data_IF_805813732280
#
_entry.id   IF_805813732280
#
_cell.length_a   1.000
_cell.length_b   1.000
_cell.length_c   1.000
_cell.angle_alpha   90.00
_cell.angle_beta   90.00
_cell.angle_gamma   90.00
#
_symmetry.space_group_name_H-M   'P 1'
#
loop_
_entity.id
_entity.type
_entity.pdbx_description
1 polymer ?
#
# COMPACT_ATOMS: atom_id res chain seq x y z
N UNK A 1 -16.03 1.31 15.92
CA UNK A 1 -17.34 2.73 15.56
C UNK A 1 -16.73 3.80 16.12
N UNK A 2 -16.49 4.51 15.64
CA UNK A 2 -16.02 6.54 15.48
C UNK A 2 -17.79 6.89 16.02
N UNK A 3 -17.74 7.34 16.92
CA UNK A 3 -19.16 8.19 17.12
C UNK A 3 -19.21 9.27 15.98
N UNK A 4 -20.37 9.08 15.10
CA UNK A 4 -20.78 10.43 14.50
C UNK A 4 -20.62 11.34 14.71
N UNK A 5 -20.59 11.87 15.92
CA UNK A 5 -21.14 13.17 16.33
C UNK A 5 -19.04 13.84 16.41
N UNK A 6 -18.29 13.81 15.57
CA UNK A 6 -16.85 14.08 16.15
C UNK A 6 -16.66 14.70 14.45
N UNK A 7 -17.63 15.44 13.16
CA UNK A 7 -17.45 15.61 12.40
C UNK A 7 -17.47 17.46 12.68
N UNK A 8 -16.69 17.46 13.64
CA UNK A 8 -16.06 19.31 13.21
C UNK A 8 -15.55 19.52 12.47
N UNK A 9 -15.84 20.60 11.09
CA UNK A 9 -15.23 21.09 9.78
C UNK A 9 -13.79 20.84 9.97
N UNK A 10 -12.83 21.33 11.54
CA UNK A 10 -11.78 21.62 11.26
C UNK A 10 -10.70 20.17 11.47
N UNK A 11 -11.20 18.78 11.61
CA UNK A 11 -10.36 18.12 12.44
C UNK A 11 -9.70 17.21 10.74
N UNK A 12 -8.62 17.38 10.75
CA UNK A 12 -7.79 16.42 9.54
C UNK A 12 -8.15 15.25 10.24
N UNK A 13 -8.46 14.26 9.00
CA UNK A 13 -8.84 13.17 8.79
C UNK A 13 -7.00 12.34 9.36
N UNK A 14 -6.47 12.51 9.00
CA UNK A 14 -5.20 12.35 8.70
C UNK A 14 -4.83 12.25 10.14
N UNK A 15 -5.10 12.88 10.90
CA UNK A 15 -4.70 12.96 12.45
C UNK A 15 -5.55 11.82 12.81
N UNK A 16 -6.80 11.84 12.55
CA UNK A 16 -7.75 10.82 13.01
C UNK A 16 -7.51 9.43 12.95
N UNK A 17 -7.34 9.29 11.81
CA UNK A 17 -6.21 7.75 11.40
C UNK A 17 -5.70 7.87 12.24
N UNK A 18 -4.25 8.36 12.03
CA UNK A 18 -2.87 8.34 12.92
C UNK A 18 -3.03 7.93 14.62
N UNK A 19 -4.21 8.53 15.29
CA UNK A 19 -4.37 8.10 16.60
C UNK A 19 -5.25 6.62 16.36
N UNK A 20 -6.46 6.45 15.37
CA UNK A 20 -6.63 5.47 15.31
C UNK A 20 -5.94 4.34 15.50
N UNK A 21 -4.78 4.13 14.45
CA UNK A 21 -3.92 2.81 14.51
C UNK A 21 -2.69 3.26 15.34
N UNK A 22 -2.50 4.23 16.68
CA UNK A 22 -2.00 4.15 17.64
C UNK A 22 -2.97 3.39 18.73
N UNK A 23 -4.06 3.66 18.74
CA UNK A 23 -5.24 3.40 19.85
C UNK A 23 -5.77 1.47 19.48
N UNK A 24 -5.33 1.15 17.84
CA UNK A 24 -5.18 -0.25 17.80
C UNK A 24 -4.27 -0.95 18.28
N UNK A 25 -2.76 -1.02 18.50
CA UNK A 25 -2.01 -1.47 18.82
C UNK A 25 -2.16 -1.32 20.82
N UNK A 26 -3.14 -0.69 21.23
CA UNK A 26 -3.49 -0.79 22.43
C UNK A 26 -4.71 -1.91 23.35
N UNK A 27 -5.85 -1.93 22.18
CA UNK A 27 -6.58 -3.05 22.10
C UNK A 27 -6.37 -4.25 22.90
N UNK A 28 -7.47 -4.66 24.01
CA UNK A 28 -7.03 -5.63 24.80
C UNK A 28 -7.05 -6.95 23.80
N UNK A 29 -6.30 -7.93 24.11
CA UNK A 29 -6.54 -9.48 23.35
C UNK A 29 -7.44 -10.12 23.50
N UNK A 30 -7.93 -10.59 22.57
CA UNK A 30 -9.11 -11.48 22.58
C UNK A 30 -9.03 -12.66 21.77
N UNK A 31 -7.63 -13.17 21.27
CA UNK A 31 -7.43 -14.51 20.97
C UNK A 31 -6.11 -14.57 21.49
N UNK A 32 -5.59 -15.99 21.57
CA UNK A 32 -4.29 -16.45 21.43
C UNK A 32 -3.75 -17.47 20.59
N UNK A 33 -2.77 -17.27 19.63
CA UNK A 33 -2.72 -18.40 18.98
C UNK A 33 -0.98 -18.29 19.06
N UNK A 34 -1.33 -19.67 19.40
CA UNK A 34 0.59 -20.89 19.81
C UNK A 34 1.26 -21.42 19.28
N UNK A 35 2.25 -22.03 18.58
CA UNK A 35 2.82 -22.82 17.94
C UNK A 35 4.47 -22.64 18.10
N UNK A 36 5.51 -23.60 18.43
CA UNK A 36 4.55 -24.98 18.84
C UNK A 36 3.98 -25.04 20.39
N UNK A 37 3.14 -25.85 21.05
CA UNK A 37 2.81 -25.96 22.29
C UNK A 37 3.83 -25.50 23.43
N UNK A 38 3.82 -24.16 24.22
CA UNK A 38 4.42 -24.19 25.29
C UNK A 38 4.26 -24.99 26.43
N UNK A 39 4.84 -24.24 27.12
CA UNK A 39 5.27 -25.31 28.80
C UNK A 39 3.46 -24.47 29.47
N UNK A 40 3.49 -25.26 29.91
CA UNK A 40 1.77 -24.85 30.63
C UNK A 40 2.18 -23.65 31.78
N UNK A 41 3.51 -23.41 32.61
CA UNK A 41 4.22 -22.41 32.95
C UNK A 41 3.80 -20.83 31.96
N UNK A 42 4.14 -20.91 30.86
CA UNK A 42 4.21 -20.00 29.69
C UNK A 42 3.08 -19.79 29.62
N UNK A 43 2.24 -20.55 29.05
CA UNK A 43 1.06 -20.77 29.02
C UNK A 43 -0.26 -19.84 29.82
N UNK A 44 0.44 -20.16 30.96
CA UNK A 44 -0.23 -19.67 32.05
C UNK A 44 -0.19 -17.71 32.20
N UNK A 45 1.29 -17.80 31.92
CA UNK A 45 1.79 -16.25 32.06
C UNK A 45 0.97 -15.74 31.09
N UNK A 46 1.47 -16.11 29.55
CA UNK A 46 0.56 -15.06 28.68
C UNK A 46 -0.63 -14.95 29.27
N UNK A 47 -1.65 -15.87 29.47
CA UNK A 47 -2.83 -15.76 29.75
C UNK A 47 -3.05 -14.57 31.04
N UNK A 48 -2.39 -14.86 31.48
CA UNK A 48 -2.30 -13.53 32.77
C UNK A 48 -2.12 -12.31 32.43
N UNK A 49 -0.72 -12.32 31.31
CA UNK A 49 -0.79 -10.85 30.96
C UNK A 49 -1.49 -10.34 29.80
N UNK A 50 -2.21 -11.24 29.03
CA UNK A 50 -3.36 -10.73 28.07
C UNK A 50 -4.47 -10.27 28.72
N UNK A 51 -5.14 -11.07 29.94
CA UNK A 51 -6.01 -11.11 30.64
C UNK A 51 -7.03 -11.94 29.59
N UNK A 52 -6.61 -13.14 29.52
CA UNK A 52 -6.79 -14.33 28.53
C UNK A 52 -7.97 -15.55 28.69
N UNK A 53 -8.70 -15.98 28.99
CA UNK A 53 -9.10 -17.38 29.77
C UNK A 53 -8.28 -18.36 28.48
N UNK A 54 -8.17 -19.85 29.07
CA UNK A 54 -7.56 -20.55 28.13
C UNK A 54 -8.67 -20.97 27.25
N UNK A 55 -10.06 -20.82 27.35
CA UNK A 55 -10.92 -21.17 26.09
C UNK A 55 -10.56 -20.03 24.80
N UNK A 56 -9.57 -19.44 25.25
CA UNK A 56 -9.38 -17.94 24.14
C UNK A 56 -7.66 -18.66 23.34
N UNK A 57 -7.45 -19.48 24.34
CA UNK A 57 -5.95 -20.14 23.35
C UNK A 57 -6.06 -20.89 22.37
N UNK A 58 -5.56 -21.01 21.36
CA UNK A 58 -5.66 -22.17 20.15
C UNK A 58 -3.98 -22.24 19.78
N UNK A 59 -3.62 -23.85 19.93
CA UNK A 59 -2.67 -24.71 19.79
C UNK A 59 -3.01 -24.58 18.35
N UNK A 60 -1.90 -24.14 17.16
CA UNK A 60 -1.39 -24.09 16.01
C UNK A 60 -0.07 -25.37 15.52
N UNK A 61 -0.55 -25.89 14.08
CA UNK A 61 0.53 -27.25 14.48
C UNK A 61 1.48 -26.74 12.94
N UNK A 62 0.70 -25.48 12.53
CA UNK A 62 1.76 -24.66 11.49
C UNK A 62 2.48 -23.87 12.14
N UNK A 63 3.28 -22.82 11.57
CA UNK A 63 3.89 -21.72 11.99
C UNK A 63 2.99 -20.29 11.63
N UNK A 64 2.97 -19.49 12.68
CA UNK A 64 2.18 -18.39 12.42
C UNK A 64 2.35 -16.92 12.06
N UNK A 65 3.42 -16.79 11.54
CA UNK A 65 3.86 -15.99 10.59
C UNK A 65 4.29 -16.65 9.33
N UNK A 66 3.90 -16.47 8.16
CA UNK A 66 4.13 -16.96 6.81
C UNK A 66 5.28 -15.91 6.19
N UNK A 67 5.58 -14.90 7.15
CA UNK A 67 6.05 -13.41 5.97
C UNK A 67 7.51 -14.30 5.80
N UNK A 68 8.05 -15.16 6.53
CA UNK A 68 9.59 -15.10 6.64
C UNK A 68 9.60 -16.05 4.61
N UNK A 69 8.57 -16.52 4.30
CA UNK A 69 8.64 -16.93 3.00
C UNK A 69 8.76 -16.02 1.50
N UNK A 70 8.43 -14.82 2.17
CA UNK A 70 8.70 -13.42 1.39
C UNK A 70 10.85 -13.59 1.05
N UNK A 71 11.16 -13.47 2.59
CA UNK A 71 12.88 -13.39 2.22
C UNK A 71 13.35 -14.67 1.83
N UNK A 72 12.54 -16.17 2.21
CA UNK A 72 12.82 -17.38 1.65
C UNK A 72 13.27 -17.30 0.43
N UNK A 73 11.70 -16.68 -0.32
CA UNK A 73 11.72 -16.50 -1.69
C UNK A 73 12.95 -15.63 -2.18
N UNK A 74 13.41 -14.68 -2.08
CA UNK A 74 14.19 -13.98 -2.30
C UNK A 74 15.90 -14.50 -2.44
N UNK A 75 16.17 -15.30 -1.59
CA UNK A 75 17.29 -16.08 -1.45
C UNK A 75 17.57 -16.91 -2.20
N UNK A 76 15.77 -17.66 -2.38
CA UNK A 76 16.33 -19.02 -3.48
C UNK A 76 16.47 -18.50 -4.54
N UNK A 77 15.73 -17.42 -5.20
CA UNK A 77 16.35 -16.40 -6.53
C UNK A 77 17.52 -16.40 -6.25
N UNK A 78 18.24 -15.43 -5.40
CA UNK A 78 19.27 -15.01 -5.17
C UNK A 78 20.37 -16.84 -5.58
N UNK A 79 20.14 -17.30 -4.71
CA UNK A 79 20.90 -18.96 -5.19
C UNK A 79 20.86 -19.22 -6.24
N UNK A 80 20.10 -18.99 -7.27
CA UNK A 80 20.04 -19.68 -8.69
C UNK A 80 19.22 -20.84 -8.40
N UNK A 81 18.14 -20.89 -7.99
CA UNK A 81 16.46 -21.95 -7.96
C UNK A 81 15.84 -21.76 -8.85
N UNK A 82 16.09 -21.56 -10.62
CA UNK A 82 14.63 -21.31 -10.88
C UNK A 82 13.88 -22.11 -11.15
N UNK A 83 13.52 -23.49 -10.90
CA UNK A 83 12.85 -24.47 -11.18
C UNK A 83 11.91 -24.02 -9.74
N UNK A 84 12.26 -23.29 -8.71
CA UNK A 84 11.14 -23.23 -8.02
C UNK A 84 10.34 -21.74 -8.01
N UNK A 85 10.33 -21.42 -9.00
CA UNK A 85 9.47 -20.01 -9.71
C UNK A 85 8.83 -20.15 -11.27
N UNK A 86 7.80 -19.36 -11.28
CA UNK A 86 7.49 -19.65 -12.98
C UNK A 86 8.35 -18.55 -13.57
N UNK A 87 8.70 -18.77 -14.81
CA UNK A 87 9.30 -17.89 -15.52
C UNK A 87 8.10 -16.39 -15.57
N UNK A 88 8.80 -14.97 -15.05
CA UNK A 88 7.91 -13.44 -14.48
C UNK A 88 7.67 -13.53 -16.05
N UNK A 89 5.73 -13.03 -16.39
CA UNK A 89 5.24 -12.37 -17.21
C UNK A 89 6.06 -11.07 -17.59
N UNK A 90 6.71 -10.58 -18.60
CA UNK A 90 7.29 -9.42 -19.38
C UNK A 90 6.14 -8.77 -19.71
N UNK A 91 5.82 -7.64 -19.34
CA UNK A 91 4.85 -6.58 -19.65
C UNK A 91 4.87 -6.27 -21.44
N UNK A 92 4.22 -6.59 -21.41
CA UNK A 92 4.15 -5.67 -23.27
C UNK A 92 4.46 -4.52 -23.33
N UNK A 93 5.83 -3.95 -24.33
CA UNK A 93 5.98 -2.57 -24.06
C UNK A 93 5.66 -2.16 -25.35
N UNK A 94 5.09 -1.09 -25.61
CA UNK A 94 4.47 -0.05 -26.89
C UNK A 94 5.86 0.30 -27.78
N UNK A 95 5.73 0.42 -28.83
CA UNK A 95 6.89 1.02 -30.04
C UNK A 95 7.67 1.88 -28.79
N UNK A 96 9.11 2.24 -29.24
CA UNK A 96 10.34 3.30 -28.56
C UNK A 96 9.32 4.91 -29.24
N UNK A 97 8.56 4.98 -29.84
CA UNK A 97 8.10 6.26 -30.36
C UNK A 97 6.88 6.51 -29.74
N UNK A 98 6.07 6.09 -29.18
CA UNK A 98 5.02 5.54 -28.55
C UNK A 98 4.26 6.70 -27.45
N UNK A 99 3.39 7.80 -27.67
CA UNK A 99 2.79 9.23 -26.80
C UNK A 99 2.23 8.63 -26.65
N UNK A 100 1.44 8.33 -25.27
CA UNK A 100 0.09 7.99 -24.62
C UNK A 100 -0.62 9.72 -25.01
N UNK A 101 0.22 10.59 -24.85
CA UNK A 101 -0.69 11.67 -24.90
C UNK A 101 -1.17 12.02 -25.60
N UNK A 102 -0.46 11.92 -26.70
CA UNK A 102 -1.14 12.04 -28.26
C UNK A 102 -1.86 11.07 -28.76
N UNK A 103 -1.80 9.69 -28.01
CA UNK A 103 -2.78 8.75 -28.59
C UNK A 103 -4.34 8.96 -28.04
N UNK A 104 -4.43 9.27 -26.62
CA UNK A 104 -5.81 9.68 -26.10
C UNK A 104 -6.58 10.97 -26.49
N UNK A 105 -5.48 11.99 -26.90
CA UNK A 105 -6.33 12.99 -28.14
C UNK A 105 -7.04 12.44 -29.36
N UNK A 106 -6.86 11.23 -29.77
CA UNK A 106 -6.99 10.43 -31.47
C UNK A 106 -8.52 9.69 -31.18
N UNK A 107 -8.37 9.06 -29.63
CA UNK A 107 -8.98 8.14 -29.61
C UNK A 107 -8.85 7.47 -27.49
N UNK A 108 -10.33 6.84 -27.96
CA UNK A 108 -9.84 6.03 -26.07
C UNK A 108 -8.80 5.21 -25.98
N UNK A 109 -7.99 4.88 -25.30
CA UNK A 109 -7.17 4.22 -24.84
C UNK A 109 -7.29 3.14 -23.71
N UNK A 110 -7.61 1.33 -23.92
CA UNK A 110 -7.15 0.72 -22.80
C UNK A 110 -6.06 -0.02 -22.65
N UNK A 111 -5.75 0.47 -20.92
CA UNK A 111 -4.24 -0.57 -20.56
C UNK A 111 -4.61 -1.20 -19.60
N UNK A 112 -4.46 -2.42 -19.89
CA UNK A 112 -4.24 -4.13 -18.90
C UNK A 112 -2.82 -4.25 -18.22
N UNK A 113 -3.51 -3.81 -17.02
CA UNK A 113 -1.99 -3.33 -15.86
C UNK A 113 -2.35 -5.12 -15.32
N UNK A 114 -1.06 -5.71 -14.78
CA UNK A 114 0.07 -5.64 -15.33
C UNK A 114 1.04 -5.96 -16.67
N UNK A 115 -0.13 -6.81 -17.31
CA UNK A 115 0.05 -7.10 -18.66
C UNK A 115 0.80 -6.22 -20.06
N UNK A 116 0.44 -4.92 -19.43
CA UNK A 116 0.94 -3.87 -20.90
C UNK A 116 1.84 -2.99 -19.58
N UNK A 117 2.85 -2.31 -19.72
CA UNK A 117 3.84 -1.94 -19.62
C UNK A 117 3.23 -0.22 -18.56
N UNK A 118 3.25 -0.13 -17.46
CA UNK A 118 3.06 1.51 -17.09
C UNK A 118 3.67 2.72 -17.44
N UNK A 119 4.75 2.34 -18.13
CA UNK A 119 5.63 3.34 -18.17
C UNK A 119 5.23 4.37 -19.10
N UNK A 120 4.62 3.75 -20.59
CA UNK A 120 3.79 5.27 -21.20
C UNK A 120 2.82 6.37 -20.16
N UNK A 121 1.94 5.77 -19.38
CA UNK A 121 1.59 6.28 -18.15
C UNK A 121 2.50 7.33 -17.21
N UNK A 122 3.30 6.76 -16.72
CA UNK A 122 4.24 7.41 -16.10
C UNK A 122 4.69 8.48 -16.75
N UNK A 123 5.38 8.23 -18.16
CA UNK A 123 5.84 9.23 -18.94
C UNK A 123 4.97 10.53 -19.38
N UNK A 124 3.85 10.33 -19.27
CA UNK A 124 2.82 10.90 -20.24
C UNK A 124 2.56 12.03 -18.69
N UNK A 125 2.49 11.82 -17.54
CA UNK A 125 2.40 12.20 -16.18
C UNK A 125 3.67 13.05 -16.09
N UNK A 126 4.43 12.51 -16.39
CA UNK A 126 6.32 13.31 -16.35
C UNK A 126 6.20 14.94 -16.79
N UNK A 127 5.73 14.19 -17.99
CA UNK A 127 5.44 15.79 -19.10
C UNK A 127 4.42 16.48 -18.95
N UNK A 128 3.47 15.51 -18.26
CA UNK A 128 2.02 16.87 -17.66
C UNK A 128 2.41 17.69 -16.57
N UNK A 129 3.59 17.52 -15.63
CA UNK A 129 4.11 18.13 -15.06
C UNK A 129 4.78 19.14 -15.04
N UNK A 130 5.61 19.09 -16.19
CA UNK A 130 6.44 20.28 -16.69
C UNK A 130 6.05 20.74 -18.06
N UNK A 131 5.04 20.34 -19.01
CA UNK A 131 4.39 21.23 -19.75
C UNK A 131 3.31 22.26 -19.14
N UNK A 132 3.71 23.50 -19.76
CA UNK A 132 2.66 24.92 -19.32
C UNK A 132 1.66 25.00 -20.03
N UNK A 133 1.41 24.31 -20.51
CA UNK A 133 -0.10 24.05 -21.33
C UNK A 133 -0.91 23.67 -20.34
N UNK A 134 -0.40 22.49 -19.70
CA UNK A 134 -0.79 21.69 -18.62
C UNK A 134 -1.45 21.99 -17.40
N UNK A 135 -2.78 22.95 -17.04
CA UNK A 135 -3.33 23.70 -16.03
C UNK A 135 -3.48 22.98 -14.69
N UNK A 136 -3.83 21.66 -14.66
CA UNK A 136 -4.20 20.91 -13.49
C UNK A 136 -4.07 19.29 -13.63
N UNK A 137 -3.93 18.89 -12.56
CA UNK A 137 -3.53 17.51 -12.58
C UNK A 137 -4.70 16.75 -11.65
N UNK A 138 -5.99 15.81 -11.77
CA UNK A 138 -6.82 15.05 -10.64
C UNK A 138 -6.30 13.45 -10.80
N UNK A 139 -5.91 12.81 -9.75
CA UNK A 139 -5.97 12.13 -9.47
C UNK A 139 -6.30 10.98 -8.36
N UNK A 140 -6.89 10.14 -8.24
CA UNK A 140 -7.54 9.40 -6.87
C UNK A 140 -6.60 8.26 -7.32
N UNK A 141 -5.61 8.17 -6.09
CA UNK A 141 -4.81 7.33 -5.45
C UNK A 141 -5.79 6.39 -4.56
N UNK A 142 -5.41 5.12 -4.46
CA UNK A 142 -5.48 3.58 -3.65
C UNK A 142 -4.17 2.88 -3.00
N UNK A 143 -3.54 2.40 -3.90
CA UNK A 143 -2.54 2.11 -3.03
C UNK A 143 -1.46 2.68 -3.87
N UNK A 144 -0.28 2.70 -3.06
CA UNK A 144 1.20 3.64 -3.67
C UNK A 144 2.20 2.66 -3.06
N UNK A 145 2.72 2.59 -4.04
CA UNK A 145 4.42 1.63 -3.86
C UNK A 145 5.02 3.16 -2.96
N UNK A 146 6.05 2.70 -2.08
CA UNK A 146 7.21 3.35 -1.03
C UNK A 146 7.99 4.49 -1.90
N UNK A 147 8.31 4.04 -2.60
CA UNK A 147 8.68 4.46 -4.07
C UNK A 147 7.98 5.20 -5.07
N UNK A 148 6.93 5.65 -5.05
CA UNK A 148 5.70 5.63 -6.13
C UNK A 148 6.32 7.33 -7.48
N UNK A 149 6.55 6.91 -8.20
CA UNK A 149 6.78 7.76 -9.81
C UNK A 149 5.81 8.55 -10.06
N UNK A 150 4.73 7.96 -9.55
CA UNK A 150 3.47 8.65 -9.56
C UNK A 150 2.86 9.69 -8.85
N UNK A 151 3.25 9.69 -7.47
CA UNK A 151 3.64 10.59 -6.55
C UNK A 151 4.78 12.00 -6.60
N UNK A 152 5.82 11.28 -6.89
CA UNK A 152 6.96 11.70 -7.46
C UNK A 152 6.58 12.82 -8.26
N UNK A 153 5.82 12.43 -9.28
CA UNK A 153 5.44 13.55 -10.77
C UNK A 153 4.21 14.38 -10.33
N UNK A 154 3.90 14.31 -9.15
CA UNK A 154 2.59 14.92 -8.87
C UNK A 154 3.10 15.92 -8.27
N UNK A 155 3.86 15.53 -7.25
CA UNK A 155 4.78 16.91 -6.51
C UNK A 155 5.71 17.84 -7.31
N UNK A 156 6.37 16.82 -7.93
CA UNK A 156 7.13 18.17 -9.71
C UNK A 156 6.09 18.99 -9.64
N UNK A 157 4.70 18.09 -10.47
CA UNK A 157 3.34 19.20 -11.02
C UNK A 157 3.13 20.44 -10.14
N UNK A 158 2.76 19.95 -8.92
CA UNK A 158 2.49 20.93 -7.61
C UNK A 158 3.72 22.45 -7.84
N UNK A 159 5.04 21.89 -7.49
CA UNK A 159 6.77 22.48 -7.64
C UNK A 159 5.92 23.45 -9.00
N UNK A 160 5.99 23.00 -9.77
CA UNK A 160 6.26 24.15 -11.23
C UNK A 160 4.39 24.71 -11.40
N UNK A 161 3.91 24.89 -10.30
CA UNK A 161 2.58 25.56 -10.07
C UNK A 161 1.49 25.03 -10.63
N UNK A 162 1.33 24.16 -10.99
CA UNK A 162 -0.22 23.45 -11.60
C UNK A 162 -1.20 22.88 -10.25
N UNK A 163 -2.26 23.38 -10.41
CA UNK A 163 -3.29 22.78 -9.16
C UNK A 163 -3.22 20.96 -9.48
N UNK A 164 -2.96 20.25 -8.50
CA UNK A 164 -3.23 18.96 -8.27
C UNK A 164 -3.77 18.77 -7.10
N UNK A 165 -4.57 17.86 -7.70
CA UNK A 165 -5.65 17.43 -6.97
C UNK A 165 -5.98 15.84 -6.42
N UNK A 166 -5.55 15.28 -5.37
CA UNK A 166 -5.15 14.07 -5.06
C UNK A 166 -5.88 13.92 -4.30
N UNK A 167 -7.02 12.58 -4.88
CA UNK A 167 -7.98 11.88 -3.59
C UNK A 167 -7.32 10.50 -2.99
N UNK A 168 -6.73 10.62 -1.49
CA UNK A 168 -6.29 9.39 -1.30
C UNK A 168 -7.06 8.58 -0.14
N UNK A 169 -6.76 7.47 -0.38
CA UNK A 169 -7.54 6.41 0.43
C UNK A 169 -6.53 5.44 1.54
N UNK A 170 -7.32 7.02 2.76
CA UNK A 170 -6.42 6.28 4.10
C UNK A 170 -6.50 5.20 4.81
N UNK A 171 -7.65 4.62 4.35
CA UNK A 171 -8.14 3.25 4.89
C UNK A 171 -7.64 1.96 4.03
N UNK A 172 -6.79 2.18 2.94
CA UNK A 172 -6.69 1.13 2.34
C UNK A 172 -6.04 -0.15 3.31
N UNK A 173 -6.40 -1.41 3.06
CA UNK A 173 -5.91 -2.58 4.17
C UNK A 173 -4.47 -2.86 4.05
N UNK A 174 -3.90 -2.71 5.26
CA UNK A 174 -2.19 -3.09 5.06
C UNK A 174 -1.48 -1.89 4.43
N UNK A 175 -2.26 -0.86 3.96
CA UNK A 175 -1.25 0.17 3.30
C UNK A 175 -1.30 1.59 4.30
N UNK A 176 -2.39 1.50 5.36
CA UNK A 176 -3.12 2.42 6.03
C UNK A 176 -1.57 3.35 6.33
N UNK A 177 -0.51 3.15 6.87
CA UNK A 177 0.32 4.21 7.46
C UNK A 177 1.15 4.85 5.96
N UNK A 178 1.12 4.07 4.86
CA UNK A 178 2.28 4.43 3.55
C UNK A 178 1.36 5.24 3.53
N UNK A 179 -0.21 5.15 3.00
CA UNK A 179 -1.05 6.02 2.62
C UNK A 179 -0.98 7.85 3.20
N UNK A 180 -0.98 7.72 4.33
CA UNK A 180 -0.81 8.61 5.27
C UNK A 180 0.42 9.56 5.46
N UNK A 181 1.14 8.64 5.12
CA UNK A 181 2.79 9.25 4.94
C UNK A 181 2.45 10.03 3.75
N UNK A 182 2.48 9.70 2.49
CA UNK A 182 2.18 9.64 1.48
C UNK A 182 1.29 11.34 1.10
N UNK A 183 0.04 10.85 2.01
CA UNK A 183 -1.23 12.10 1.96
C UNK A 183 -0.70 13.36 2.56
N UNK A 184 1.13 13.17 3.37
CA UNK A 184 1.31 14.38 4.28
C UNK A 184 2.34 14.97 3.22
N UNK A 185 3.19 14.26 2.08
CA UNK A 185 3.96 14.92 1.37
C UNK A 185 3.18 15.40 -0.29
N UNK A 186 2.15 15.03 -0.53
CA UNK A 186 1.12 15.88 -1.33
C UNK A 186 0.56 16.99 -0.76
#
# INVERSE_FOLDING_TARGET
DVKEGMMDHDIDYREIMTELLRRRRKLAAVRLQITPAPAPEVERLLCSRLELTRKRVFLQKSPLDLSFFFKLSGRMEAEGHPALFYTPARPMRPPPDYDLAAEVQKHDVLLSYPYQSIRPFITMLKKAAQDPDVISIKMTLYRMARESQIVQALMEAAENGKEVVALVELRARFDEQNNIDWSKQL
#
